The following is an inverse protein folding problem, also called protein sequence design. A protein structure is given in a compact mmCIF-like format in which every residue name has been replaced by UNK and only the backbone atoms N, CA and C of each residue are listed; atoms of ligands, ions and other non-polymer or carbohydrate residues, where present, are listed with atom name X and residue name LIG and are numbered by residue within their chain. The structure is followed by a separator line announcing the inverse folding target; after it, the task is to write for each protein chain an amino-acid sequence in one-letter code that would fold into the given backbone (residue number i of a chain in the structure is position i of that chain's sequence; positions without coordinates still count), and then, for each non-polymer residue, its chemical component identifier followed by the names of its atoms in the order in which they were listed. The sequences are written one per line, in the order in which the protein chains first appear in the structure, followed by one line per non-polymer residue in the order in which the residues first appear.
data_IF_142274964310
#
_entry.id   IF_142274964310
#
_cell.length_a   1.000
_cell.length_b   1.000
_cell.length_c   1.000
_cell.angle_alpha   90.00
_cell.angle_beta   90.00
_cell.angle_gamma   90.00
#
_symmetry.space_group_name_H-M   'P 1'
#
loop_
_entity.id
_entity.type
_entity.pdbx_description
1 polymer ?
#
# COMPACT_ATOMS: atom_id res chain seq x y z
N UNK A 1 17.48 -25.13 -17.93
CA UNK A 1 17.12 -24.81 -19.22
C UNK A 1 16.61 -23.39 -18.64
N UNK A 2 15.37 -23.32 -17.77
CA UNK A 2 14.99 -21.79 -17.29
C UNK A 2 15.98 -21.11 -16.56
N UNK A 3 16.02 -21.89 -15.28
CA UNK A 3 17.48 -21.67 -14.44
C UNK A 3 18.68 -21.36 -14.81
N UNK A 4 19.19 -21.72 -16.07
CA UNK A 4 20.52 -21.48 -16.29
C UNK A 4 20.56 -20.22 -17.32
N UNK A 5 19.54 -19.70 -17.69
CA UNK A 5 18.95 -18.39 -18.22
C UNK A 5 18.98 -17.81 -17.23
N UNK A 6 18.68 -17.81 -16.17
CA UNK A 6 18.08 -16.41 -15.32
C UNK A 6 19.39 -16.47 -14.60
N UNK A 7 20.16 -17.60 -14.42
CA UNK A 7 21.68 -17.62 -13.45
C UNK A 7 23.00 -17.17 -14.32
N UNK A 8 22.64 -16.97 -15.64
CA UNK A 8 23.56 -16.32 -16.90
C UNK A 8 23.42 -14.93 -16.77
N UNK A 9 21.95 -14.51 -16.45
CA UNK A 9 21.69 -12.96 -16.81
C UNK A 9 22.42 -12.66 -15.69
N UNK A 10 21.71 -13.37 -14.65
CA UNK A 10 22.12 -13.03 -12.83
C UNK A 10 23.44 -12.33 -12.92
N UNK A 11 24.20 -13.37 -13.34
CA UNK A 11 25.87 -13.34 -13.65
C UNK A 11 26.42 -12.35 -13.86
N UNK A 12 25.93 -11.60 -15.01
CA UNK A 12 25.71 -10.37 -15.91
C UNK A 12 25.61 -9.21 -15.30
N UNK A 13 24.74 -9.63 -14.11
CA UNK A 13 24.42 -7.92 -13.09
C UNK A 13 25.13 -8.52 -11.77
N UNK A 14 26.49 -9.27 -11.88
CA UNK A 14 26.52 -9.24 -10.69
C UNK A 14 26.04 -9.37 -8.81
N UNK A 15 24.85 -10.34 -9.32
CA UNK A 15 23.60 -10.77 -8.53
C UNK A 15 23.78 -12.61 -8.36
N UNK A 16 23.47 -12.57 -7.11
CA UNK A 16 23.72 -14.24 -6.98
C UNK A 16 22.57 -14.75 -6.96
N UNK A 17 22.12 -16.28 -7.18
CA UNK A 17 20.90 -16.27 -7.22
C UNK A 17 20.20 -16.66 -5.74
N UNK A 18 20.85 -16.43 -4.96
CA UNK A 18 20.20 -16.46 -4.16
C UNK A 18 19.88 -15.42 -3.27
N UNK A 19 20.42 -14.24 -3.76
CA UNK A 19 20.25 -12.56 -3.89
C UNK A 19 18.75 -12.50 -4.32
N UNK A 20 18.67 -12.70 -5.59
CA UNK A 20 17.35 -13.08 -6.85
C UNK A 20 16.30 -13.35 -5.48
N UNK A 21 16.62 -14.91 -5.47
CA UNK A 21 15.23 -15.49 -4.55
C UNK A 21 14.75 -15.03 -3.75
N UNK A 22 15.78 -14.20 -2.77
CA UNK A 22 15.78 -13.70 -1.41
C UNK A 22 14.46 -12.29 -1.60
N UNK A 23 14.80 -11.63 -3.06
CA UNK A 23 14.43 -10.54 -2.96
C UNK A 23 12.55 -10.83 -3.88
N UNK A 24 12.59 -12.33 -4.25
CA UNK A 24 11.55 -12.21 -5.40
C UNK A 24 10.75 -12.94 -3.93
N UNK A 25 11.15 -13.33 -3.19
CA UNK A 25 10.60 -14.28 -2.12
C UNK A 25 9.64 -13.43 -1.17
N UNK A 26 10.73 -12.34 -0.60
CA UNK A 26 10.43 -10.98 0.29
C UNK A 26 8.85 -10.03 -0.48
N UNK A 27 9.25 -10.12 -1.85
CA UNK A 27 8.55 -9.44 -2.68
C UNK A 27 6.94 -10.16 -2.63
N UNK A 28 6.94 -11.47 -2.39
CA UNK A 28 5.89 -12.32 -2.37
C UNK A 28 4.98 -12.02 -1.22
N UNK A 29 6.05 -12.14 -0.31
CA UNK A 29 6.02 -12.89 1.40
C UNK A 29 5.04 -11.01 1.61
N UNK A 30 5.76 -9.73 1.70
CA UNK A 30 5.19 -8.51 2.32
C UNK A 30 4.11 -8.14 1.34
N UNK A 31 4.21 -8.23 -0.03
CA UNK A 31 3.17 -7.75 -0.95
C UNK A 31 3.61 -6.25 -1.52
N UNK A 32 4.27 -5.76 -0.32
CA UNK A 32 5.26 -4.24 -1.02
C UNK A 32 6.75 -4.33 -0.28
N UNK A 33 7.26 -3.80 -1.08
CA UNK A 33 9.21 -3.05 -0.37
C UNK A 33 9.05 -1.54 -0.77
N UNK A 34 9.42 -0.89 0.55
CA UNK A 34 9.30 0.12 0.38
C UNK A 34 10.54 0.76 0.94
N UNK A 35 11.77 1.59 0.16
CA UNK A 35 13.11 1.90 0.57
C UNK A 35 13.62 2.42 2.06
N UNK A 36 12.66 3.23 1.97
CA UNK A 36 12.49 4.21 3.38
C UNK A 36 12.12 3.39 4.67
N UNK A 37 11.17 1.84 5.16
CA UNK A 37 10.93 1.17 6.15
C UNK A 37 12.19 0.89 6.91
N UNK A 38 13.11 0.07 6.01
CA UNK A 38 13.97 -0.56 6.88
C UNK A 38 15.56 -0.61 6.12
N UNK A 39 16.63 -0.69 6.71
CA UNK A 39 17.87 -1.08 6.00
C UNK A 39 17.93 -2.48 5.33
N UNK A 40 17.00 -3.56 5.07
CA UNK A 40 16.92 -4.68 5.10
C UNK A 40 15.71 -4.02 3.40
N UNK A 41 14.82 -3.28 3.85
CA UNK A 41 14.06 -3.09 2.50
C UNK A 41 14.67 -1.81 1.80
N UNK A 42 15.95 -1.04 2.03
CA UNK A 42 16.62 -0.23 1.39
C UNK A 42 17.36 -1.11 0.28
N UNK A 43 17.67 -2.10 0.93
CA UNK A 43 18.94 -3.88 -0.07
C UNK A 43 18.45 -3.92 -0.78
N UNK A 44 16.77 -4.30 -0.54
CA UNK A 44 16.01 -4.70 -1.30
C UNK A 44 15.38 -3.87 -2.78
N UNK A 45 15.09 -3.10 -2.60
CA UNK A 45 14.53 -2.15 -3.26
C UNK A 45 15.92 -1.74 -4.45
N UNK A 46 16.99 -1.26 -4.03
CA UNK A 46 18.14 -1.35 -4.76
C UNK A 46 18.67 -1.96 -5.90
N UNK A 47 18.22 -3.57 -4.88
CA UNK A 47 18.49 -5.11 -5.50
C UNK A 47 17.67 -4.83 -6.82
N UNK A 48 16.49 -4.73 -6.13
CA UNK A 48 15.60 -4.76 -7.38
C UNK A 48 15.72 -3.96 -8.62
N UNK A 49 16.43 -2.57 -8.11
CA UNK A 49 16.42 -1.69 -9.56
C UNK A 49 17.35 -2.28 -10.53
N UNK A 50 18.39 -2.84 -10.00
CA UNK A 50 19.52 -3.51 -10.87
C UNK A 50 18.90 -4.71 -11.86
N UNK A 51 17.58 -5.18 -11.31
CA UNK A 51 17.34 -6.98 -12.07
C UNK A 51 16.01 -6.85 -12.19
N UNK A 52 15.26 -5.10 -12.45
CA UNK A 52 13.35 -4.89 -12.54
C UNK A 52 13.13 -6.10 -13.80
N UNK A 53 14.07 -6.05 -14.92
CA UNK A 53 13.35 -6.65 -16.26
C UNK A 53 13.20 -8.08 -16.06
N UNK A 54 13.96 -8.34 -15.02
CA UNK A 54 14.35 -9.93 -14.80
C UNK A 54 13.30 -10.85 -14.00
N UNK A 55 13.07 -9.42 -12.99
CA UNK A 55 11.16 -9.81 -11.62
C UNK A 55 10.26 -9.45 -12.48
N UNK A 56 10.61 -8.65 -13.47
CA UNK A 56 9.08 -8.58 -14.10
C UNK A 56 9.01 -9.46 -14.84
N UNK A 57 9.78 -9.68 -15.98
CA UNK A 57 9.68 -11.61 -16.76
C UNK A 57 9.18 -12.50 -15.90
N UNK A 58 10.41 -12.41 -14.75
CA UNK A 58 9.31 -13.53 -13.79
C UNK A 58 8.24 -14.26 -13.20
N UNK A 59 7.84 -12.88 -12.63
CA UNK A 59 6.47 -12.57 -12.02
C UNK A 59 5.53 -12.56 -12.93
N UNK A 60 5.75 -12.51 -14.52
CA UNK A 60 4.88 -12.48 -15.35
C UNK A 60 4.13 -13.57 -15.54
N UNK A 61 4.72 -14.65 -15.53
CA UNK A 61 4.69 -16.11 -15.80
C UNK A 61 3.61 -16.63 -15.07
N UNK A 62 3.62 -15.49 -13.45
CA UNK A 62 2.35 -15.53 -12.39
C UNK A 62 1.40 -14.94 -12.50
N UNK A 63 1.70 -14.23 -13.64
CA UNK A 63 0.72 -13.17 -13.53
C UNK A 63 0.45 -12.10 -12.71
N UNK A 64 1.40 -11.97 -11.81
CA UNK A 64 1.42 -10.67 -10.73
C UNK A 64 1.87 -9.89 -11.06
N UNK A 65 1.19 -8.74 -10.78
CA UNK A 65 1.47 -7.09 -11.91
C UNK A 65 2.37 -6.56 -10.47
N UNK A 66 3.41 -6.12 -10.74
CA UNK A 66 4.31 -5.13 -10.36
C UNK A 66 3.58 -3.65 -10.49
N UNK A 67 3.16 -2.80 -9.29
CA UNK A 67 3.64 -1.14 -9.58
C UNK A 67 5.08 -0.39 -8.77
N UNK A 68 5.33 0.26 -9.43
CA UNK A 68 7.09 0.62 -9.27
C UNK A 68 6.80 2.20 -9.09
N UNK A 69 6.68 2.99 -7.96
CA UNK A 69 6.93 4.20 -7.97
C UNK A 69 8.11 4.88 -7.23
N UNK A 70 8.44 5.45 -8.62
CA UNK A 70 10.10 5.99 -8.14
C UNK A 70 9.91 6.77 -7.43
N UNK A 71 8.70 7.84 -7.51
CA UNK A 71 9.25 9.22 -6.32
C UNK A 71 8.95 8.98 -5.43
N UNK A 72 8.63 7.94 -4.68
CA UNK A 72 8.51 7.65 -3.57
C UNK A 72 9.15 5.98 -2.78
N UNK A 73 9.95 6.09 -4.07
CA UNK A 73 10.61 4.67 -3.68
C UNK A 73 10.23 3.03 -3.31
N UNK A 74 9.00 2.76 -3.88
CA UNK A 74 8.37 1.55 -3.30
C UNK A 74 7.77 1.06 -4.37
N UNK A 75 7.54 -0.39 -4.34
CA UNK A 75 6.98 -1.69 -5.33
C UNK A 75 6.05 -2.25 -4.79
N UNK A 76 5.50 -2.64 -5.35
CA UNK A 76 3.75 -3.67 -4.87
C UNK A 76 3.32 -4.06 -5.64
N UNK A 77 3.02 -5.63 -5.18
CA UNK A 77 2.39 -6.72 -6.59
C UNK A 77 1.03 -6.31 -6.19
N UNK A 78 1.12 -7.09 -6.99
CA UNK A 78 -0.81 -7.00 -6.91
C UNK A 78 -1.13 -8.92 -7.61
N UNK A 79 -2.39 -9.67 -7.12
CA UNK A 79 -2.21 -10.85 -7.39
C UNK A 79 -3.00 -10.83 -8.68
N UNK A 80 -2.73 -11.97 -9.57
CA UNK A 80 -3.75 -11.94 -10.55
C UNK A 80 -4.81 -11.72 -10.64
N UNK A 81 -5.33 -10.88 -11.79
CA UNK A 81 -6.84 -10.64 -11.83
C UNK A 81 -7.34 -9.22 -10.92
N UNK A 82 -6.22 -8.48 -9.81
CA UNK A 82 -6.28 -7.49 -9.67
C UNK A 82 -6.48 -6.14 -10.65
N UNK A 83 -7.73 -5.08 -10.03
CA UNK A 83 -7.76 -4.02 -10.72
C UNK A 83 -7.02 -2.99 -10.52
N UNK A 84 -6.05 -2.45 -10.89
CA UNK A 84 -4.98 -1.59 -10.57
C UNK A 84 -5.20 -0.26 -11.52
N UNK A 85 -5.48 1.05 -11.47
CA UNK A 85 -5.76 1.84 -11.73
C UNK A 85 -4.02 2.13 -12.52
N UNK A 86 -3.70 2.07 -13.36
CA UNK A 86 -2.57 2.48 -14.11
C UNK A 86 -2.23 1.25 -14.99
N UNK A 87 -2.23 0.06 -14.07
CA UNK A 87 -1.79 -0.97 -15.06
C UNK A 87 -2.41 -1.85 -15.51
N UNK A 88 -2.47 -2.44 -17.17
CA UNK A 88 -2.96 -3.77 -17.83
C UNK A 88 -4.50 -4.75 -17.05
N UNK A 89 -5.50 -4.23 -17.28
CA UNK A 89 -6.27 -5.45 -16.59
C UNK A 89 -5.98 -6.82 -17.15
N UNK A 90 -6.50 -8.05 -16.62
CA UNK A 90 -6.48 -9.12 -17.10
C UNK A 90 -7.29 -9.51 -17.74
N UNK A 91 -7.57 -10.21 -18.99
CA UNK A 91 -8.96 -10.52 -19.38
C UNK A 91 -9.58 -11.71 -18.76
N UNK A 92 -9.03 -12.54 -18.31
CA UNK A 92 -9.44 -13.64 -17.59
C UNK A 92 -9.46 -13.87 -16.27
N UNK A 93 -10.17 -14.51 -15.35
CA UNK A 93 -10.74 -14.70 -13.89
C UNK A 93 -9.26 -15.54 -13.85
N UNK A 94 -8.75 -14.91 -12.86
CA UNK A 94 -7.18 -15.59 -12.14
C UNK A 94 -7.80 -16.55 -11.04
N UNK A 95 -6.90 -17.88 -10.93
CA UNK A 95 -7.16 -18.44 -10.13
C UNK A 95 -6.10 -18.22 -8.71
N UNK A 96 -7.14 -17.45 -7.94
CA UNK A 96 -6.36 -16.74 -7.55
C UNK A 96 -6.88 -16.37 -6.00
N UNK A 97 -8.13 -17.17 -5.15
CA UNK A 97 -8.84 -17.50 -4.69
C UNK A 97 -7.88 -17.48 -3.18
N UNK A 98 -7.00 -17.91 -2.64
CA UNK A 98 -5.78 -17.88 -1.79
C UNK A 98 -4.89 -16.99 -1.99
N UNK A 99 -4.74 -16.19 -2.64
CA UNK A 99 -3.76 -14.51 -2.83
C UNK A 99 -4.41 -13.53 -2.45
N UNK A 100 -5.48 -13.62 -2.15
CA UNK A 100 -6.13 -12.22 -1.55
C UNK A 100 -6.44 -12.29 0.00
N UNK A 101 -5.76 -11.70 0.85
CA UNK A 101 -6.20 -11.14 2.16
C UNK A 101 -7.28 -10.38 1.77
N UNK A 102 -8.45 -10.85 2.53
CA UNK A 102 -9.69 -9.92 2.33
C UNK A 102 -9.83 -8.67 3.67
N UNK A 103 -9.15 -7.64 3.42
CA UNK A 103 -9.37 -6.88 4.64
C UNK A 103 -10.73 -6.96 5.74
N UNK A 104 -10.89 -7.23 6.70
CA UNK A 104 -12.01 -6.55 7.92
C UNK A 104 -13.00 -5.84 7.44
N UNK A 105 -13.74 -5.43 8.07
CA UNK A 105 -14.54 -3.87 7.43
C UNK A 105 -13.96 -2.78 8.31
N UNK A 106 -13.39 -3.06 9.51
CA UNK A 106 -12.75 -2.32 10.29
C UNK A 106 -11.82 -2.01 9.93
N UNK A 107 -10.46 -2.76 9.16
CA UNK A 107 -9.56 -2.44 8.17
C UNK A 107 -10.02 -1.33 7.14
N UNK A 108 -10.61 -1.28 6.57
CA UNK A 108 -11.24 -1.03 5.30
C UNK A 108 -11.73 0.23 5.76
N UNK A 109 -12.54 0.68 6.60
CA UNK A 109 -12.75 2.03 7.16
C UNK A 109 -11.46 2.83 7.88
N UNK A 110 -10.34 2.23 8.76
CA UNK A 110 -9.28 2.91 9.13
C UNK A 110 -9.00 3.41 7.62
N UNK A 111 -8.44 2.17 7.13
CA UNK A 111 -7.96 2.52 4.99
C UNK A 111 -8.30 3.66 4.81
N UNK A 112 -9.32 4.11 4.33
CA UNK A 112 -10.20 4.91 3.47
C UNK A 112 -10.28 6.55 4.40
N UNK A 113 -10.53 6.22 6.00
CA UNK A 113 -9.96 7.17 6.59
C UNK A 113 -8.56 7.83 6.68
N UNK A 114 -7.72 7.16 6.57
CA UNK A 114 -6.65 7.22 6.21
C UNK A 114 -5.98 7.94 5.15
N UNK A 115 -7.04 7.67 3.81
CA UNK A 115 -6.60 7.73 2.26
C UNK A 115 -7.46 9.70 2.41
N UNK A 116 -8.46 9.67 3.07
CA UNK A 116 -9.04 10.78 3.41
C UNK A 116 -8.09 12.04 3.92
N UNK A 117 -7.81 11.71 5.08
CA UNK A 117 -6.94 12.78 5.78
C UNK A 117 -5.60 12.96 5.40
N UNK A 118 -4.77 11.40 4.56
CA UNK A 118 -3.60 12.16 3.61
C UNK A 118 -3.67 13.02 2.27
N UNK A 119 -5.28 13.11 1.66
CA UNK A 119 -5.47 13.78 0.65
C UNK A 119 -5.86 15.22 1.18
N UNK A 120 -6.74 15.25 2.20
CA UNK A 120 -6.61 16.09 2.84
C UNK A 120 -5.50 17.60 3.88
N UNK A 121 -4.30 16.70 4.12
CA UNK A 121 -3.17 17.02 4.71
C UNK A 121 -1.97 17.55 3.18
N UNK A 122 -2.73 16.49 1.83
CA UNK A 122 -1.48 16.72 0.60
C UNK A 122 -2.14 18.17 0.30
N UNK A 123 -3.71 18.58 0.29
CA UNK A 123 -4.01 19.85 -0.66
C UNK A 123 -3.76 21.01 0.71
N UNK A 124 -3.11 21.02 1.58
CA UNK A 124 -3.03 21.88 2.36
C UNK A 124 -1.70 21.80 3.19
N UNK A 125 -0.67 21.11 2.15
CA UNK A 125 0.85 21.87 2.49
C UNK A 125 1.41 20.86 3.63
N UNK A 126 0.63 19.99 4.56
CA UNK A 126 0.91 19.39 5.71
C UNK A 126 1.90 17.66 5.55
N UNK A 127 3.16 17.71 4.67
CA UNK A 127 3.54 16.62 4.10
C UNK A 127 5.09 17.11 4.93
N UNK A 128 6.22 16.13 5.16
CA UNK A 128 6.99 16.34 5.69
C UNK A 128 7.60 16.04 3.89
N UNK A 129 9.13 15.82 4.01
CA UNK A 129 10.11 15.75 2.85
C UNK A 129 9.72 14.26 2.09
N UNK A 130 9.34 13.48 2.60
CA UNK A 130 9.19 12.51 2.06
C UNK A 130 7.58 11.79 1.94
N UNK A 131 7.22 12.89 1.66
CA UNK A 131 6.00 13.09 1.28
C UNK A 131 5.10 11.77 2.42
N UNK A 132 4.89 12.12 3.94
CA UNK A 132 4.61 11.49 4.84
C UNK A 132 3.47 12.30 5.61
N UNK A 133 2.86 11.91 6.10
CA UNK A 133 1.73 12.71 6.89
C UNK A 133 1.21 12.02 8.32
N UNK A 134 1.92 13.17 9.37
CA UNK A 134 1.69 12.83 10.78
C UNK A 134 0.37 12.92 11.08
N UNK A 135 -0.66 12.16 11.65
CA UNK A 135 -1.39 12.17 12.12
C UNK A 135 -1.91 11.42 13.44
N UNK A 136 -2.38 12.16 14.67
CA UNK A 136 -2.74 11.59 16.22
C UNK A 136 -4.05 10.55 15.85
N UNK A 137 -3.59 9.45 16.79
CA UNK A 137 -4.50 8.67 16.72
C UNK A 137 -5.87 8.92 17.44
N UNK A 138 -6.28 10.09 18.18
CA UNK A 138 -7.17 11.06 18.31
C UNK A 138 -8.32 11.62 17.11
N UNK A 139 -7.14 11.89 16.29
CA UNK A 139 -7.34 12.38 15.08
C UNK A 139 -8.07 11.41 14.01
N UNK A 140 -7.12 10.43 14.03
CA UNK A 140 -7.90 9.49 13.13
C UNK A 140 -9.02 9.06 13.17
N UNK A 141 -9.69 9.01 15.01
CA UNK A 141 -10.79 8.29 15.72
C UNK A 141 -11.96 9.47 15.27
N UNK A 142 -11.56 10.75 15.43
CA UNK A 142 -12.64 11.46 15.37
C UNK A 142 -12.96 11.44 13.59
N UNK A 143 -11.98 11.54 13.00
CA UNK A 143 -12.12 11.37 11.37
C UNK A 143 -13.11 10.60 10.79
N UNK A 144 -12.74 9.43 11.67
CA UNK A 144 -13.62 7.74 11.71
C UNK A 144 -14.86 8.26 11.46
N UNK A 145 -15.11 8.89 13.18
CA UNK A 145 -16.60 9.07 12.92
C UNK A 145 -17.24 10.01 12.43
N UNK A 146 -16.78 11.10 12.03
CA UNK A 146 -17.13 11.91 11.16
C UNK A 146 -17.43 11.66 10.20
N UNK A 147 -16.47 10.56 9.49
CA UNK A 147 -16.34 10.18 8.12
C UNK A 147 -17.51 9.34 7.70
N UNK A 148 -17.22 8.00 8.59
CA UNK A 148 -17.87 6.47 8.31
C UNK A 148 -18.70 6.69 9.75
N UNK A 149 -18.98 7.21 10.42
CA UNK A 149 -19.77 7.16 11.86
C UNK A 149 -19.64 5.45 12.34
N UNK A 150 -18.24 5.54 12.28
CA UNK A 150 -17.49 4.45 13.09
C UNK A 150 -16.57 4.68 14.21
N UNK A 151 -16.43 3.99 14.99
CA UNK A 151 -15.34 4.26 15.45
C UNK A 151 -14.24 2.81 15.55
N UNK A 152 -12.77 3.62 16.32
CA UNK A 152 -11.76 2.36 16.25
C UNK A 152 -12.39 1.67 17.18
N UNK A 153 -11.78 0.29 17.23
CA UNK A 153 -11.72 -0.57 18.30
C UNK A 153 -11.33 -0.42 20.00
N UNK A 154 -12.56 -0.47 20.57
CA UNK A 154 -12.07 0.01 22.12
C UNK A 154 -11.27 -1.11 22.69
N UNK A 155 -11.51 -2.09 22.33
CA UNK A 155 -10.43 -3.19 22.93
C UNK A 155 -9.08 -2.72 22.04
N UNK A 156 -7.96 -3.01 22.86
CA UNK A 156 -6.83 -2.10 22.69
C UNK A 156 -5.85 -3.38 21.67
N UNK A 157 -6.00 -4.92 21.90
CA UNK A 157 -5.88 -5.83 20.97
C UNK A 157 -6.12 -6.09 19.91
N UNK A 158 -7.34 -5.61 19.64
CA UNK A 158 -8.17 -5.66 17.92
C UNK A 158 -6.79 -4.37 17.25
N UNK A 159 -7.49 -3.18 18.14
CA UNK A 159 -6.61 -1.86 17.88
C UNK A 159 -5.04 -2.01 17.20
N UNK A 160 -4.24 -2.93 17.91
CA UNK A 160 -3.00 -3.10 17.91
C UNK A 160 -2.73 -4.18 16.60
N UNK A 161 -3.64 -4.94 16.48
CA UNK A 161 -3.54 -6.08 15.36
C UNK A 161 -4.28 -4.99 13.53
N UNK A 162 -5.14 -4.41 14.32
CA UNK A 162 -5.57 -3.78 12.57
C UNK A 162 -4.32 -2.28 12.40
N UNK A 163 -3.25 -1.59 13.43
CA UNK A 163 -2.40 -1.12 12.99
C UNK A 163 -0.90 -1.88 12.46
N UNK A 164 -0.33 -3.09 13.23
CA UNK A 164 0.11 -3.77 12.70
C UNK A 164 0.09 -4.19 11.25
N UNK A 165 -1.58 -4.70 11.09
CA UNK A 165 -1.78 -5.29 9.59
C UNK A 165 -1.38 -3.95 8.62
N UNK A 166 -1.85 -2.65 8.97
CA UNK A 166 -1.46 -1.30 7.94
C UNK A 166 -0.27 -1.58 8.16
N UNK A 167 0.93 -1.44 9.20
CA UNK A 167 2.10 -0.87 8.69
C UNK A 167 2.66 -2.54 7.79
N UNK A 168 2.22 -3.55 8.23
CA UNK A 168 2.48 -4.73 7.08
C UNK A 168 2.52 -4.46 5.81
N UNK A 169 1.33 -3.82 5.55
CA UNK A 169 0.99 -2.93 4.19
C UNK A 169 1.57 -2.05 3.94
N UNK A 170 2.55 -1.03 4.31
CA UNK A 170 3.01 0.05 4.49
C UNK A 170 2.69 1.35 3.89
N UNK A 171 1.25 1.12 4.76
CA UNK A 171 0.40 2.25 5.03
C UNK A 171 0.62 3.54 5.57
N UNK A 172 1.11 2.58 6.99
CA UNK A 172 1.18 3.29 8.00
C UNK A 172 2.69 3.46 8.76
N UNK A 173 3.31 4.33 9.69
CA UNK A 173 4.49 3.76 10.16
C UNK A 173 4.31 4.54 11.50
N UNK A 174 4.91 4.15 12.39
CA UNK A 174 4.80 4.20 14.12
C UNK A 174 6.36 3.87 14.53
N UNK A 175 6.62 4.73 16.07
CA UNK A 175 7.88 4.85 16.45
C UNK A 175 8.15 2.76 17.25
N UNK A 176 6.78 2.71 18.05
CA UNK A 176 6.73 1.66 19.04
C UNK A 176 5.51 0.70 19.09
N UNK A 177 5.00 -0.34 18.97
CA UNK A 177 4.13 -0.65 19.56
C UNK A 177 3.37 -0.44 21.08
N UNK A 178 3.71 0.45 21.80
CA UNK A 178 3.96 0.87 23.17
C UNK A 178 3.15 2.18 23.28
N UNK A 179 3.33 2.98 21.65
CA UNK A 179 2.53 3.97 21.60
C UNK A 179 1.12 4.48 21.01
N UNK A 180 0.54 3.14 20.93
CA UNK A 180 -0.64 2.95 20.79
C UNK A 180 -1.78 3.08 22.36
N UNK A 181 -1.01 3.08 23.76
CA UNK A 181 -1.42 3.10 25.35
C UNK A 181 -1.74 4.32 25.38
N UNK A 182 -1.48 5.49 24.88
CA UNK A 182 -1.65 6.67 25.00
C UNK A 182 -2.12 7.69 24.37
N UNK A 183 -3.64 8.30 24.54
CA UNK A 183 -4.21 9.33 23.79
C UNK A 183 -3.26 10.34 22.60
N UNK A 184 -1.85 10.37 23.22
CA UNK A 184 -0.73 11.50 22.48
C UNK A 184 -0.36 10.75 21.17
N UNK A 185 -0.60 9.21 20.67
CA UNK A 185 0.20 8.89 19.84
C UNK A 185 0.16 9.23 18.59
N UNK A 186 1.06 8.89 17.83
CA UNK A 186 0.99 9.38 15.87
C UNK A 186 1.26 8.52 15.48
N UNK A 187 0.46 8.58 14.37
CA UNK A 187 0.93 7.54 13.23
C UNK A 187 1.67 8.58 11.90
N UNK A 188 2.51 8.27 11.14
CA UNK A 188 2.95 8.69 9.61
C UNK A 188 2.31 7.89 8.87
N UNK A 189 1.13 8.78 7.93
CA UNK A 189 0.53 7.85 6.58
C UNK A 189 1.69 7.95 5.47
N UNK A 190 2.17 6.63 5.03
CA UNK A 190 2.76 6.88 4.23
C UNK A 190 2.23 7.18 2.73
N UNK A 191 3.06 7.80 1.45
CA UNK A 191 3.17 7.79 0.41
C UNK A 191 1.82 6.68 -0.10
N UNK A 192 2.24 5.74 -0.09
CA UNK A 192 1.73 4.26 -0.70
C UNK A 192 0.58 3.80 -0.55
N UNK A 193 -0.46 4.87 0.20
CA UNK A 193 -1.79 4.87 0.38
C UNK A 193 -2.44 5.31 -0.62
N UNK A 194 -1.91 6.07 -1.90
CA UNK A 194 -2.59 6.83 -3.11
C UNK A 194 -2.82 5.40 -3.68
N UNK A 195 -1.50 4.35 -3.60
CA UNK A 195 -2.00 3.57 -4.65
C UNK A 195 -2.20 2.60 -4.18
N UNK A 196 -3.23 2.69 -2.80
CA UNK A 196 -3.93 1.30 -2.01
C UNK A 196 -5.43 1.62 -2.14
N UNK A 197 -5.73 2.92 -2.21
CA UNK A 197 -7.10 3.32 -2.60
C UNK A 197 -6.88 4.63 -3.51
N UNK A 198 -7.12 4.22 -4.41
CA UNK A 198 -7.26 5.13 -5.87
C UNK A 198 -8.07 6.42 -5.63
N UNK A 199 -8.19 7.75 -6.18
CA UNK A 199 -9.03 8.74 -6.40
C UNK A 199 -10.76 8.03 -6.82
N UNK A 200 -10.65 7.16 -7.53
CA UNK A 200 -12.06 7.00 -7.95
C UNK A 200 -12.84 6.43 -6.63
N UNK A 201 -12.03 6.08 -6.07
CA UNK A 201 -12.90 5.08 -4.11
C UNK A 201 -13.36 7.07 -3.67
N UNK A 202 -12.11 7.67 -3.31
CA UNK A 202 -12.27 9.16 -2.78
C UNK A 202 -13.41 9.65 -3.18
N UNK A 203 -13.42 9.75 -4.82
CA UNK A 203 -14.58 10.75 -5.16
C UNK A 203 -15.99 9.96 -5.02
N UNK A 204 -16.29 8.69 -4.62
CA UNK A 204 -17.48 8.07 -4.20
C UNK A 204 -17.67 8.34 -2.94
N UNK A 205 -16.52 8.92 -2.07
CA UNK A 205 -16.93 8.90 -0.48
C UNK A 205 -17.18 10.45 -0.21
N UNK A 206 -17.29 11.31 -1.38
CA UNK A 206 -17.21 12.53 -1.47
C UNK A 206 -17.67 13.41 -2.41
N UNK A 207 -18.76 12.93 -3.09
CA UNK A 207 -19.77 13.57 -4.27
C UNK A 207 -19.41 14.74 -4.17
N UNK A 208 -18.68 15.10 -4.82
CA UNK A 208 -18.47 16.85 -5.26
C UNK A 208 -20.28 17.34 -5.22
N UNK A 209 -19.82 18.75 -4.53
CA UNK A 209 -21.30 19.19 -4.45
C UNK A 209 -21.73 19.76 -5.75
N UNK A 210 -20.81 19.79 -6.69
CA UNK A 210 -21.36 20.00 -8.28
C UNK A 210 -22.06 19.19 -8.84
N UNK A 211 -22.31 17.95 -8.12
CA UNK A 211 -23.05 16.88 -8.97
C UNK A 211 -24.20 16.78 -8.51
N UNK A 212 -24.61 17.71 -7.13
CA UNK A 212 -26.36 17.81 -6.58
C UNK A 212 -26.87 18.47 -7.38
N UNK A 213 -26.48 19.84 -8.00
CA UNK A 213 -26.82 20.84 -8.58
C UNK A 213 -27.10 20.43 -9.80
N UNK A 214 -26.79 19.35 -10.66
CA UNK A 214 -27.39 18.47 -11.89
C UNK A 214 -28.21 17.58 -11.83
N UNK A 215 -28.72 17.16 -10.61
CA UNK A 215 -29.68 16.37 -10.13
C UNK A 215 -31.07 16.86 -9.99
N UNK A 216 -30.86 17.93 -9.63
CA UNK A 216 -32.24 18.83 -9.11
C UNK A 216 -32.97 19.71 -10.54
N UNK A 217 -31.80 19.77 -11.43
CA UNK A 217 -32.64 20.77 -12.70
C UNK A 217 -33.14 19.07 -13.41
N UNK A 218 -33.31 18.12 -12.90
CA UNK A 218 -34.06 17.24 -14.10
C UNK A 218 -35.32 16.33 -13.28
N UNK A 219 -35.62 16.94 -12.18
CA UNK A 219 -37.01 16.23 -11.36
C UNK A 219 -37.99 17.60 -11.51
#
# INVERSE_FOLDING_TARGET
MFDDVIAEKLKELGITSNEFSELVIRMLDYGVINREESQIETRLYDRYLQVTDLVEDYLSVLKVKIQHDKKFCFIRIYPPGAVVPGLPDDEHNAFNSGFRAKPSQQEVAVILTLRVEYEKSLREGQVDDKGCVLLPVEGLAIAMKNLLKRSLPEVLGERKSIFKRLRQLRLIQFNSELEFESADSWISIQPSITSFVGDEVLSQLYPDETTKGLIEDVL
#
